data_IF_231191320430
#
_entry.id   IF_231191320430
#
_cell.length_a   1.000
_cell.length_b   1.000
_cell.length_c   1.000
_cell.angle_alpha   90.00
_cell.angle_beta   90.00
_cell.angle_gamma   90.00
#
_symmetry.space_group_name_H-M   'P 1'
#
loop_
_entity.id
_entity.type
_entity.pdbx_description
1 polymer ?
#
# COMPACT_ATOMS: atom_id res chain seq x y z
N UNK A 1 5.58 -34.11 1.41
CA UNK A 1 4.96 -32.74 1.19
C UNK A 1 4.88 -31.95 0.06
N UNK A 2 4.61 -32.83 -0.97
CA UNK A 2 5.13 -32.22 -2.42
C UNK A 2 3.61 -31.99 -2.76
N UNK A 3 2.44 -32.55 -2.29
CA UNK A 3 1.32 -31.81 -2.73
C UNK A 3 0.88 -30.60 -2.21
N UNK A 4 1.35 -30.37 -0.71
CA UNK A 4 0.85 -28.94 -0.38
C UNK A 4 1.23 -27.91 -1.15
N UNK A 5 2.61 -28.33 -1.61
CA UNK A 5 3.04 -26.90 -2.81
C UNK A 5 2.32 -27.35 -3.76
N UNK A 6 1.92 -28.37 -4.65
CA UNK A 6 1.42 -28.14 -6.02
C UNK A 6 -0.21 -27.46 -5.78
N UNK A 7 -0.64 -27.61 -4.12
CA UNK A 7 -2.42 -27.15 -4.25
C UNK A 7 -2.03 -25.35 -4.10
N UNK A 8 -0.82 -25.12 -3.68
CA UNK A 8 -0.39 -23.63 -3.33
C UNK A 8 -0.05 -22.69 -4.96
N UNK A 9 0.92 -23.30 -5.40
CA UNK A 9 0.48 -23.13 -6.80
C UNK A 9 -0.25 -22.83 -7.79
N UNK A 10 -1.22 -24.03 -7.73
CA UNK A 10 -2.72 -23.90 -8.25
C UNK A 10 -3.32 -22.55 -7.79
N UNK A 11 -3.73 -22.62 -6.58
CA UNK A 11 -4.60 -21.33 -5.80
C UNK A 11 -4.08 -19.70 -6.69
N UNK A 12 -2.73 -20.24 -6.87
CA UNK A 12 -1.37 -18.73 -7.38
C UNK A 12 -2.12 -19.00 -8.79
N UNK A 13 -1.96 -19.60 -9.49
CA UNK A 13 -2.26 -19.44 -10.62
C UNK A 13 -3.65 -18.86 -10.69
N UNK A 14 -4.63 -19.65 -10.20
CA UNK A 14 -6.27 -19.51 -10.28
C UNK A 14 -6.78 -18.01 -9.88
N UNK A 15 -5.94 -17.29 -9.04
CA UNK A 15 -6.03 -16.09 -8.31
C UNK A 15 -5.56 -14.56 -8.52
N UNK A 16 -4.63 -15.42 -9.15
CA UNK A 16 -3.42 -13.93 -9.09
C UNK A 16 -3.13 -14.35 -10.64
N UNK A 17 -1.49 -15.69 -10.82
CA UNK A 17 -1.29 -15.90 -11.96
C UNK A 17 -2.37 -15.59 -13.62
N UNK A 18 -2.86 -16.02 -13.43
CA UNK A 18 -4.15 -16.72 -14.50
C UNK A 18 -5.24 -14.87 -14.10
N UNK A 19 -4.82 -14.39 -13.53
CA UNK A 19 -6.12 -12.70 -13.47
C UNK A 19 -5.41 -12.26 -14.43
N UNK A 20 -6.03 -11.21 -15.30
CA UNK A 20 -5.50 -10.30 -15.76
C UNK A 20 -4.89 -8.97 -15.06
N UNK A 21 -3.95 -8.42 -15.15
CA UNK A 21 -3.35 -7.72 -14.75
C UNK A 21 -3.20 -7.40 -13.00
N UNK A 22 -3.85 -8.53 -12.65
CA UNK A 22 -3.50 -8.55 -11.39
C UNK A 22 -2.28 -8.49 -10.23
N UNK A 23 -1.15 -9.10 -10.96
CA UNK A 23 0.31 -8.75 -10.40
C UNK A 23 0.88 -7.11 -10.69
N UNK A 24 0.37 -6.68 -12.34
CA UNK A 24 0.56 -5.20 -12.61
C UNK A 24 -0.24 -4.43 -11.34
N UNK A 25 -0.97 -4.47 -11.12
CA UNK A 25 -2.06 -4.10 -10.30
C UNK A 25 -1.24 -4.01 -8.57
N UNK A 26 -1.10 -5.32 -8.27
CA UNK A 26 -0.09 -5.57 -6.93
C UNK A 26 1.10 -4.34 -7.04
N UNK A 27 2.09 -4.56 -8.32
CA UNK A 27 3.17 -3.72 -7.99
C UNK A 27 2.97 -2.50 -8.48
N UNK A 28 1.68 -1.78 -9.29
CA UNK A 28 1.64 -0.37 -9.09
C UNK A 28 0.89 0.40 -7.63
N UNK A 29 0.22 -0.29 -6.86
CA UNK A 29 -0.16 -0.29 -5.61
C UNK A 29 0.75 0.29 -4.48
N UNK A 30 1.91 -1.16 -4.87
CA UNK A 30 3.07 -0.86 -4.18
C UNK A 30 3.97 0.03 -4.12
N UNK A 31 3.99 0.54 -5.51
CA UNK A 31 5.11 1.56 -5.65
C UNK A 31 4.25 2.84 -5.33
N UNK A 32 2.75 3.16 -5.39
CA UNK A 32 2.17 3.74 -4.91
C UNK A 32 2.06 3.99 -3.05
N UNK A 33 2.20 2.94 -2.56
CA UNK A 33 2.40 2.50 -1.03
C UNK A 33 3.59 3.11 -0.66
N UNK A 34 4.90 2.85 -1.50
CA UNK A 34 5.70 3.88 -1.06
C UNK A 34 6.06 4.97 -0.83
N UNK A 35 5.52 5.46 -2.47
CA UNK A 35 5.65 6.98 -2.36
C UNK A 35 5.28 7.59 -1.18
N UNK A 36 4.28 7.14 -1.07
CA UNK A 36 3.09 7.74 0.04
C UNK A 36 4.29 7.79 1.66
N UNK A 37 4.74 6.80 1.39
CA UNK A 37 5.54 6.35 3.08
C UNK A 37 6.41 7.50 3.07
N UNK A 38 7.51 7.52 1.53
CA UNK A 38 8.51 8.38 1.63
C UNK A 38 8.31 10.19 1.72
N UNK A 39 6.93 10.54 1.10
CA UNK A 39 5.94 11.64 1.69
C UNK A 39 5.75 11.84 3.09
N UNK A 40 5.30 10.86 3.97
CA UNK A 40 5.30 10.81 4.76
C UNK A 40 6.21 10.72 6.08
N UNK A 41 7.63 10.93 5.38
CA UNK A 41 8.90 10.57 5.84
C UNK A 41 8.91 11.83 7.36
N UNK A 42 8.75 12.93 7.79
CA UNK A 42 9.08 13.81 8.41
C UNK A 42 7.90 13.40 9.34
N UNK A 43 6.54 13.18 9.44
CA UNK A 43 5.73 12.68 10.29
C UNK A 43 5.91 11.17 11.03
N UNK A 44 6.70 10.26 10.02
CA UNK A 44 7.11 9.24 10.62
C UNK A 44 8.00 9.28 11.90
N UNK A 45 8.86 9.96 11.33
CA UNK A 45 10.02 10.36 12.39
C UNK A 45 9.62 11.42 13.88
N UNK A 46 8.49 11.83 13.63
CA UNK A 46 8.41 12.93 14.84
C UNK A 46 6.97 12.02 15.40
N UNK A 47 6.64 10.54 15.18
CA UNK A 47 5.71 10.14 15.95
C UNK A 47 5.57 9.58 17.25
N UNK A 48 5.17 9.94 18.34
CA UNK A 48 5.55 9.38 19.45
C UNK A 48 4.93 8.01 19.55
N UNK A 49 6.03 6.76 19.33
CA UNK A 49 5.52 5.21 19.27
C UNK A 49 5.21 4.88 20.25
N UNK A 50 4.32 5.52 21.66
CA UNK A 50 3.74 5.04 22.68
C UNK A 50 4.71 4.42 24.05
N UNK A 51 6.08 4.86 24.00
CA UNK A 51 7.09 4.42 24.36
C UNK A 51 7.97 3.11 23.92
N UNK A 52 7.97 2.82 22.61
CA UNK A 52 8.84 1.95 22.00
C UNK A 52 8.87 2.73 21.20
N UNK A 53 9.94 4.27 21.10
CA UNK A 53 9.99 4.77 20.14
C UNK A 53 11.63 4.49 20.12
N UNK A 54 12.39 4.16 20.62
CA UNK A 54 13.71 3.79 20.95
C UNK A 54 13.96 2.10 19.82
N UNK A 55 12.96 1.34 19.78
CA UNK A 55 13.08 0.10 19.17
C UNK A 55 12.88 0.35 17.54
N UNK A 56 11.72 1.46 17.49
CA UNK A 56 10.73 1.63 16.21
C UNK A 56 11.26 2.46 15.48
N UNK A 57 12.09 3.43 15.70
CA UNK A 57 12.85 4.48 15.19
C UNK A 57 14.20 4.16 14.13
N UNK A 58 15.22 3.43 15.08
CA UNK A 58 15.88 2.46 13.80
C UNK A 58 15.47 2.25 12.46
N UNK A 59 14.60 0.97 12.68
CA UNK A 59 13.83 0.92 11.93
C UNK A 59 13.05 1.44 10.64
N UNK A 60 12.50 2.80 11.39
CA UNK A 60 11.88 3.84 10.69
C UNK A 60 12.94 4.49 9.60
N UNK A 61 13.65 4.99 10.35
CA UNK A 61 14.97 5.35 9.73
C UNK A 61 15.55 4.66 8.58
N UNK A 62 15.81 3.65 8.81
CA UNK A 62 16.38 2.41 7.69
C UNK A 62 15.40 2.66 6.44
N UNK A 63 14.29 2.20 6.88
CA UNK A 63 12.90 2.54 5.94
C UNK A 63 13.09 3.48 4.74
N UNK A 64 13.12 4.99 5.61
CA UNK A 64 12.77 6.40 4.87
C UNK A 64 14.24 6.12 4.09
N UNK A 65 15.47 6.16 4.34
CA UNK A 65 16.27 6.24 3.82
C UNK A 65 16.55 5.06 3.23
N UNK A 66 15.47 3.97 2.92
CA UNK A 66 15.89 2.88 1.55
C UNK A 66 16.16 3.07 0.10
N UNK A 67 17.04 3.44 -0.77
CA UNK A 67 17.42 3.95 -1.93
C UNK A 67 15.69 4.01 -2.61
N UNK A 68 15.34 2.60 -2.45
CA UNK A 68 14.01 2.50 -3.79
C UNK A 68 12.37 3.17 -3.23
N UNK A 69 12.79 4.13 -2.06
CA UNK A 69 11.59 5.09 -1.87
C UNK A 69 11.79 6.32 -2.72
N UNK A 70 13.11 6.76 -3.42
CA UNK A 70 13.80 7.57 -4.28
C UNK A 70 13.88 7.13 -5.48
N UNK A 71 13.93 5.73 -6.11
CA UNK A 71 13.77 5.57 -7.36
C UNK A 71 12.62 5.92 -8.15
N UNK A 72 13.57 6.26 -9.76
CA UNK A 72 12.41 7.28 -10.46
C UNK A 72 10.99 6.18 -10.65
N UNK A 73 11.59 5.20 -10.85
CA UNK A 73 10.27 4.26 -11.34
C UNK A 73 9.34 4.51 -10.57
N UNK A 74 9.54 4.14 -9.02
CA UNK A 74 8.28 4.19 -7.75
C UNK A 74 7.87 5.50 -7.78
N UNK A 75 7.96 6.61 -8.39
CA UNK A 75 7.38 8.01 -8.67
C UNK A 75 6.49 7.80 -9.74
N UNK A 76 6.95 7.47 -10.74
CA UNK A 76 5.63 7.25 -11.79
C UNK A 76 4.41 6.61 -11.28
N UNK A 77 4.11 5.99 -10.50
CA UNK A 77 2.97 5.38 -9.78
C UNK A 77 2.05 6.79 -8.96
N UNK A 78 2.65 7.60 -8.20
CA UNK A 78 1.97 8.87 -7.99
C UNK A 78 2.36 9.79 -8.57
N UNK A 79 3.00 10.14 -9.87
CA UNK A 79 2.59 11.09 -11.05
C UNK A 79 1.42 10.96 -11.86
N UNK A 80 1.46 9.68 -12.33
CA UNK A 80 0.07 9.00 -12.51
C UNK A 80 -1.28 9.40 -12.26
N UNK A 81 -0.83 9.06 -11.19
CA UNK A 81 -2.15 9.57 -9.92
C UNK A 81 -2.59 10.87 -10.03
N UNK A 82 -1.83 11.22 -9.74
CA UNK A 82 -1.95 12.72 -10.04
C UNK A 82 -2.28 13.50 -10.82
N UNK A 83 -1.88 13.04 -12.17
CA UNK A 83 -2.18 13.24 -13.70
C UNK A 83 -3.36 13.03 -13.19
N UNK A 84 -3.91 12.13 -13.26
CA UNK A 84 -5.27 11.95 -13.49
C UNK A 84 -6.11 13.03 -11.96
N UNK A 85 -5.79 12.80 -11.31
CA UNK A 85 -6.01 13.47 -10.23
C UNK A 85 -6.61 14.90 -10.59
N UNK A 86 -5.68 15.69 -11.55
CA UNK A 86 -6.04 16.61 -12.32
C UNK A 86 -6.98 17.25 -13.48
N UNK A 87 -7.36 15.85 -14.06
CA UNK A 87 -8.28 16.16 -14.86
C UNK A 87 -9.62 16.29 -15.04
N UNK A 88 -10.41 16.80 -15.65
CA UNK A 88 -11.70 17.56 -15.42
C UNK A 88 -12.47 16.21 -15.49
N UNK A 89 -12.52 15.42 -15.74
CA UNK A 89 -13.01 13.94 -15.43
C UNK A 89 -12.84 13.43 -14.09
N UNK A 90 -11.73 13.68 -13.25
CA UNK A 90 -11.50 13.33 -12.37
C UNK A 90 -12.44 13.29 -10.84
N UNK A 91 -13.01 12.38 -10.25
CA UNK A 91 -13.90 12.61 -8.95
C UNK A 91 -13.15 11.80 -8.11
N UNK A 92 -11.85 12.33 -7.19
CA UNK A 92 -10.82 12.07 -6.37
C UNK A 92 -11.61 12.14 -4.91
N UNK A 93 -12.37 13.16 -5.30
CA UNK A 93 -13.25 12.99 -3.33
C UNK A 93 -14.59 11.92 -3.57
N UNK A 94 -14.65 11.24 -4.85
CA UNK A 94 -14.98 9.88 -4.42
C UNK A 94 -13.87 8.52 -4.38
N UNK A 95 -13.07 8.52 -4.59
CA UNK A 95 -11.88 8.01 -3.95
C UNK A 95 -12.27 7.90 -2.66
N UNK A 96 -12.14 9.12 -1.58
CA UNK A 96 -12.00 9.54 -0.60
C UNK A 96 -13.42 8.89 -0.28
N UNK A 97 -14.44 9.09 -0.44
CA UNK A 97 -16.16 8.29 -0.06
C UNK A 97 -16.01 6.85 0.27
N UNK A 98 -15.41 6.14 -1.47
CA UNK A 98 -15.41 4.78 -1.56
C UNK A 98 -14.61 4.24 -0.22
N UNK A 99 -13.38 4.94 0.28
CA UNK A 99 -12.49 4.52 1.11
C UNK A 99 -13.52 4.18 2.00
N UNK A 100 -14.27 5.16 3.01
CA UNK A 100 -14.62 5.03 3.52
C UNK A 100 -15.82 4.06 4.00
N UNK A 101 -16.67 4.24 2.81
CA UNK A 101 -17.75 3.30 2.22
C UNK A 101 -17.31 1.61 2.24
N UNK A 102 -16.33 1.36 2.26
CA UNK A 102 -15.26 -0.46 1.99
C UNK A 102 -14.83 -0.36 3.29
N UNK A 103 -14.40 0.60 4.25
CA UNK A 103 -14.50 0.52 5.79
C UNK A 103 -15.80 0.30 6.19
N UNK A 104 -16.85 0.37 5.74
CA UNK A 104 -18.33 0.05 6.29
C UNK A 104 -18.46 -1.32 6.05
N UNK A 105 -17.96 -1.49 4.68
CA UNK A 105 -18.48 -2.96 4.28
C UNK A 105 -17.40 -4.30 4.98
N UNK A 106 -16.78 -3.85 5.58
CA UNK A 106 -15.63 -4.51 6.40
C UNK A 106 -16.17 -4.67 7.37
N UNK A 107 -17.20 -4.07 8.18
CA UNK A 107 -17.80 -4.52 9.46
C UNK A 107 -19.25 -5.88 9.14
N UNK A 108 -19.29 -6.14 7.80
CA UNK A 108 -20.02 -7.34 7.39
C UNK A 108 -19.43 -8.56 7.02
N UNK A 109 -18.25 -8.47 7.32
CA UNK A 109 -17.25 -9.94 6.92
C UNK A 109 -16.89 -10.57 8.65
N UNK A 110 -17.78 -11.92 8.23
CA UNK A 110 -17.85 -12.68 9.60
C UNK A 110 -16.29 -13.38 10.35
N UNK A 111 -15.26 -13.39 9.42
CA UNK A 111 -13.85 -13.74 9.77
C UNK A 111 -13.20 -12.41 10.17
N UNK A 112 -12.92 -12.67 11.57
CA UNK A 112 -12.24 -12.07 12.65
C UNK A 112 -10.96 -11.00 12.38
N UNK A 113 -9.95 -12.16 11.70
CA UNK A 113 -8.70 -11.64 10.89
C UNK A 113 -8.78 -11.09 9.62
N UNK A 114 -9.78 -11.66 8.67
CA UNK A 114 -10.08 -11.09 7.66
C UNK A 114 -10.40 -9.73 8.07
N UNK A 115 -11.87 -9.58 8.72
CA UNK A 115 -12.21 -8.45 8.93
C UNK A 115 -11.03 -7.08 9.53
N UNK A 116 -9.97 -7.26 10.34
CA UNK A 116 -9.07 -7.18 11.22
C UNK A 116 -8.19 -6.18 10.07
N UNK A 117 -7.21 -7.50 9.17
CA UNK A 117 -6.66 -7.27 7.85
C UNK A 117 -7.28 -5.86 6.49
N UNK A 118 -8.75 -6.39 6.60
CA UNK A 118 -8.96 -6.02 5.37
C UNK A 118 -9.59 -4.06 6.16
N UNK A 119 -9.50 -3.89 7.31
CA UNK A 119 -9.94 -3.15 7.79
C UNK A 119 -8.53 -1.74 7.66
N UNK A 120 -7.52 -2.47 7.90
CA UNK A 120 -6.33 -1.89 8.12
C UNK A 120 -5.61 -1.57 6.06
N UNK A 121 -5.61 -2.53 5.53
CA UNK A 121 -5.72 -2.27 4.34
C UNK A 121 -6.52 -1.14 3.81
N UNK A 122 -7.72 -1.37 3.96
CA UNK A 122 -8.35 -0.23 3.55
C UNK A 122 -8.01 1.35 4.03
N UNK A 123 -7.88 1.37 5.28
CA UNK A 123 -7.37 2.41 5.75
C UNK A 123 -6.13 2.56 5.30
N UNK A 124 -5.14 2.32 4.84
CA UNK A 124 -3.57 2.67 4.78
C UNK A 124 -3.81 3.01 3.23
N UNK A 125 -4.81 2.37 2.65
CA UNK A 125 -4.83 2.79 0.97
C UNK A 125 -5.36 4.35 1.21
N UNK A 126 -6.29 4.42 2.21
CA UNK A 126 -7.07 5.58 1.90
C UNK A 126 -5.73 7.05 2.68
N UNK A 127 -5.12 6.40 3.70
CA UNK A 127 -3.94 7.51 4.50
C UNK A 127 -3.26 7.80 2.98
N UNK A 128 -2.49 7.28 2.01
CA UNK A 128 -1.99 6.97 1.19
C UNK A 128 -2.43 8.36 0.01
N UNK A 129 -3.70 7.77 -0.60
CA UNK A 129 -4.88 8.97 -1.35
C UNK A 129 -4.28 10.53 -0.82
N UNK A 130 -4.24 10.19 0.98
CA UNK A 130 -4.78 11.38 1.11
C UNK A 130 -3.10 12.14 1.64
N UNK A 131 -1.99 11.27 1.73
CA UNK A 131 -0.65 11.73 1.99
C UNK A 131 -0.36 12.57 0.08
N UNK A 132 -1.02 11.37 -0.78
CA UNK A 132 -0.66 12.10 -2.29
C UNK A 132 -1.11 13.08 -2.65
N UNK A 133 -2.52 13.49 -2.11
CA UNK A 133 -3.74 14.06 -2.98
C UNK A 133 -4.16 15.14 -1.89
N UNK A 134 -3.52 15.23 -0.69
CA UNK A 134 -4.19 16.19 0.32
C UNK A 134 -5.44 16.36 0.33
N UNK A 135 -6.31 16.91 0.81
CA UNK A 135 -7.75 17.31 1.94
C UNK A 135 -8.73 17.41 0.24
N UNK A 136 -8.39 18.17 -0.20
CA UNK A 136 -9.71 18.55 -1.26
C UNK A 136 -9.50 17.57 -2.79
N UNK A 137 -8.63 16.56 -2.68
CA UNK A 137 -7.62 15.95 -3.75
C UNK A 137 -7.14 16.89 -4.55
N UNK A 138 -6.85 17.88 -4.69
CA UNK A 138 -5.75 18.63 -5.61
C UNK A 138 -4.43 18.28 -6.09
N UNK A 139 -4.03 17.61 -5.00
CA UNK A 139 -2.46 17.55 -4.85
C UNK A 139 -1.80 18.41 -4.80
N UNK A 140 -2.29 19.48 -4.35
CA UNK A 140 -1.56 21.20 -4.24
C UNK A 140 -0.43 20.37 -2.75
N UNK A 141 0.69 21.27 -2.74
CA UNK A 141 1.71 20.96 -2.09
C UNK A 141 0.78 21.54 -0.53
N UNK A 142 0.39 22.42 -0.53
CA UNK A 142 -0.03 22.84 0.85
C UNK A 142 -0.88 22.53 1.71
N UNK A 143 -1.92 21.76 0.88
CA UNK A 143 -2.69 20.96 1.12
C UNK A 143 -2.14 19.38 1.91
N UNK A 144 -1.31 19.26 1.16
CA UNK A 144 -0.38 17.61 0.92
C UNK A 144 0.17 17.82 2.54
N UNK A 145 1.46 18.81 2.22
CA UNK A 145 1.54 19.26 3.85
C UNK A 145 0.98 19.32 4.91
N UNK A 146 0.27 19.98 4.52
CA UNK A 146 -1.28 20.19 6.36
C UNK A 146 -1.47 18.93 6.60
N UNK A 147 -1.96 18.07 5.54
CA UNK A 147 -2.39 16.44 5.74
C UNK A 147 -1.23 15.95 6.47
N UNK A 148 0.12 15.79 6.14
CA UNK A 148 1.16 14.61 6.67
C UNK A 148 1.69 15.21 7.88
N UNK A 149 1.21 16.21 8.16
CA UNK A 149 1.09 17.05 9.24
C UNK A 149 0.48 16.69 10.90
N UNK A 150 -0.61 16.17 10.27
CA UNK A 150 -1.68 16.20 11.00
C UNK A 150 -2.27 14.65 10.91
N UNK A 151 -1.55 13.72 10.14
CA UNK A 151 -1.56 12.29 10.13
C UNK A 151 -1.74 11.75 11.92
N UNK A 152 -2.63 10.74 12.28
CA UNK A 152 -2.90 10.15 13.56
C UNK A 152 -2.19 9.02 13.14
N UNK A 153 -2.52 9.01 14.57
CA UNK A 153 -1.13 7.28 15.29
C UNK A 153 -1.32 6.04 14.42
N UNK A 154 -3.01 6.07 13.64
CA UNK A 154 -3.80 4.73 13.63
C UNK A 154 -3.64 4.61 12.04
N UNK A 155 -3.43 6.06 11.66
CA UNK A 155 -3.23 6.64 10.23
C UNK A 155 -1.77 6.00 9.82
N UNK A 156 -0.51 6.49 10.44
CA UNK A 156 0.61 6.22 10.52
C UNK A 156 0.73 4.31 10.49
N UNK A 157 0.44 3.87 11.37
CA UNK A 157 0.19 2.36 11.37
C UNK A 157 -0.35 1.69 10.20
N UNK A 158 -1.40 2.41 9.69
CA UNK A 158 -2.00 1.45 9.04
C UNK A 158 -1.63 1.73 7.37
N UNK A 159 -0.82 2.67 7.35
CA UNK A 159 0.08 3.18 5.97
C UNK A 159 1.32 2.05 6.27
N UNK A 160 1.82 1.97 7.52
CA UNK A 160 3.19 1.47 7.56
C UNK A 160 2.89 -0.12 6.97
N UNK A 161 1.80 -0.87 8.05
CA UNK A 161 1.19 -2.16 8.20
C UNK A 161 0.77 -2.78 6.77
N UNK A 162 0.42 -1.42 5.90
CA UNK A 162 -0.60 -1.86 4.39
C UNK A 162 1.20 -1.82 3.56
N UNK A 163 2.10 -1.19 3.59
CA UNK A 163 3.07 -0.93 2.64
C UNK A 163 4.02 -2.79 2.87
N UNK A 164 3.87 -2.85 4.19
CA UNK A 164 4.20 -3.94 4.51
C UNK A 164 3.43 -5.57 4.15
N UNK A 165 2.32 -5.16 4.17
CA UNK A 165 1.27 -6.50 3.13
C UNK A 165 1.44 -6.62 1.85
N UNK A 166 1.79 -5.11 1.13
CA UNK A 166 2.21 -5.02 -0.42
C UNK A 166 3.70 -5.96 -0.72
N UNK A 167 4.76 -4.89 -0.07
CA UNK A 167 5.90 -5.72 -0.17
C UNK A 167 6.24 -7.38 0.04
N UNK A 168 5.10 -7.87 1.19
CA UNK A 168 4.74 -9.26 1.38
C UNK A 168 4.44 -10.07 0.18
N UNK A 169 3.51 -9.26 -0.13
CA UNK A 169 2.77 -10.07 -1.55
C UNK A 169 3.33 -10.01 -2.92
N UNK A 170 4.47 -9.42 -2.73
CA UNK A 170 5.35 -8.88 -4.36
C UNK A 170 6.63 -10.11 -4.38
N UNK A 171 7.17 -10.46 -2.83
CA UNK A 171 7.67 -11.45 -2.44
C UNK A 171 7.08 -12.76 -3.30
N UNK A 172 6.02 -12.85 -2.42
CA UNK A 172 5.21 -14.13 -2.49
C UNK A 172 5.03 -14.16 -4.75
N UNK A 173 4.15 -12.97 -5.05
CA UNK A 173 4.64 -13.43 -6.45
C UNK A 173 5.92 -13.71 -7.12
N UNK A 174 6.61 -13.43 -7.11
CA UNK A 174 8.32 -13.49 -7.40
C UNK A 174 8.41 -14.78 -6.89
N UNK A 175 8.20 -15.46 -6.17
CA UNK A 175 8.77 -16.57 -5.08
C UNK A 175 7.73 -17.63 -6.39
N UNK A 176 6.22 -17.65 -6.49
CA UNK A 176 6.01 -18.52 -7.27
C UNK A 176 5.87 -18.48 -8.99
N UNK A 177 6.16 -17.09 -9.38
CA UNK A 177 6.57 -17.20 -11.03
C UNK A 177 7.93 -18.03 -10.88
N UNK A 178 8.80 -17.77 -9.92
CA UNK A 178 9.93 -18.66 -10.29
C UNK A 178 9.70 -20.14 -10.41
N UNK A 179 8.93 -20.49 -9.45
CA UNK A 179 8.30 -22.10 -9.42
C UNK A 179 8.01 -22.59 -10.78
N UNK A 180 6.93 -21.63 -11.21
CA UNK A 180 6.54 -21.37 -12.33
C UNK A 180 7.28 -21.95 -13.57
N UNK A 181 8.69 -20.85 -13.82
CA UNK A 181 9.15 -21.22 -14.54
C UNK A 181 10.43 -22.57 -14.63
N UNK A 182 10.81 -22.94 -13.34
CA UNK A 182 11.28 -24.44 -12.98
C UNK A 182 10.60 -25.47 -13.39
N UNK A 183 8.77 -25.43 -13.35
CA UNK A 183 7.97 -26.46 -13.83
C UNK A 183 8.14 -26.26 -15.47
N UNK A 184 8.21 -25.40 -16.05
CA UNK A 184 8.05 -25.16 -17.52
C UNK A 184 9.27 -25.57 -18.04
N UNK A 185 10.19 -25.81 -17.66
CA UNK A 185 11.70 -25.52 -18.03
C UNK A 185 11.74 -27.79 -18.01
N UNK A 186 11.32 -28.14 -17.29
CA UNK A 186 11.01 -30.01 -17.11
C UNK A 186 9.98 -30.86 -18.28
#
# INVERSE_FOLDING_TARGET
>A
DGGVKDAALDEYKRRIGDVPEAVTNLHFVYMLMLVAVHEARFRLLECGYMGAGDDILPSMRALIEDPLLQDPSVQLSAAALREHAQSPSAKVWKARLRTRDLLGVMNCVQCNRCRLHGKVASLGLGVAFQVLLGNDGSGQKEEVVGRVEKLHRVEVAALINTTAKFARAVEIVSKYEKLLDEQGDA
#
